data_IF_246664841639
#
_entry.id   IF_246664841639
#
_cell.length_a   1.000
_cell.length_b   1.000
_cell.length_c   1.000
_cell.angle_alpha   90.00
_cell.angle_beta   90.00
_cell.angle_gamma   90.00
#
_symmetry.space_group_name_H-M   'P 1'
#
loop_
_entity.id
_entity.type
_entity.pdbx_description
1 polymer ?
#
# COMPACT_ATOMS: atom_id res chain seq x y z
N UNK A 1 -38.92 -0.04 -12.62
CA UNK A 1 -37.40 0.71 -12.77
C UNK A 1 -36.15 0.14 -12.18
N UNK A 2 -35.63 -0.56 -13.42
CA UNK A 2 -34.36 -1.48 -13.28
C UNK A 2 -33.60 -0.16 -13.09
N UNK A 3 -32.68 -0.20 -11.81
CA UNK A 3 -31.68 0.96 -12.10
C UNK A 3 -30.27 0.08 -12.41
N UNK A 4 -29.81 0.88 -13.54
CA UNK A 4 -28.97 0.35 -13.81
C UNK A 4 -27.61 0.94 -13.12
N UNK A 5 -26.41 -0.36 -13.29
CA UNK A 5 -25.37 0.39 -11.85
C UNK A 5 -24.69 1.82 -12.89
N UNK A 6 -24.12 2.32 -11.86
CA UNK A 6 -23.53 3.92 -12.19
C UNK A 6 -21.99 4.00 -11.75
N UNK A 7 -21.11 4.23 -12.90
CA UNK A 7 -19.65 4.26 -12.40
C UNK A 7 -19.49 6.06 -11.70
N UNK A 8 -19.26 6.01 -10.37
CA UNK A 8 -18.70 7.54 -10.13
C UNK A 8 -17.31 7.81 -9.44
N UNK A 9 -16.89 8.68 -9.87
CA UNK A 9 -15.75 9.17 -8.93
C UNK A 9 -16.00 10.07 -7.90
N UNK A 10 -15.52 9.25 -6.57
CA UNK A 10 -14.95 10.07 -5.40
C UNK A 10 -13.52 10.37 -5.01
N UNK A 11 -13.93 11.27 -4.33
CA UNK A 11 -11.76 11.26 -3.33
C UNK A 11 -12.08 10.57 -2.18
N UNK A 12 -10.99 10.19 -1.95
CA UNK A 12 -10.86 9.51 -0.53
C UNK A 12 -9.46 9.64 0.30
N UNK A 13 -9.25 10.01 1.17
CA UNK A 13 -8.02 9.78 1.88
C UNK A 13 -7.26 8.83 2.58
N UNK A 14 -6.79 8.35 1.98
CA UNK A 14 -5.87 7.28 1.76
C UNK A 14 -4.39 7.62 2.71
N UNK A 15 -3.80 6.57 3.04
CA UNK A 15 -2.98 6.40 3.78
C UNK A 15 -1.24 5.95 2.93
N UNK A 16 -0.23 6.72 2.22
CA UNK A 16 0.28 6.75 1.73
C UNK A 16 2.20 6.50 2.07
N UNK A 17 2.47 5.33 1.91
CA UNK A 17 3.50 4.81 2.49
C UNK A 17 4.87 5.35 0.97
N UNK A 18 5.68 6.11 1.25
CA UNK A 18 7.05 6.06 0.63
C UNK A 18 7.80 5.54 0.85
N UNK A 19 8.27 4.51 -0.08
CA UNK A 19 9.44 3.85 -0.17
C UNK A 19 10.62 4.59 -0.49
N UNK A 20 12.02 3.88 -0.16
CA UNK A 20 12.82 4.91 -0.17
C UNK A 20 13.82 3.92 -0.71
N UNK A 21 13.56 2.86 -1.00
CA UNK A 21 14.75 1.71 -1.98
C UNK A 21 13.40 0.57 -2.21
N UNK A 22 14.12 -0.46 -2.89
CA UNK A 22 13.25 -1.77 -3.17
C UNK A 22 13.50 -3.18 -2.30
N UNK A 23 14.36 -2.73 -0.74
CA UNK A 23 14.15 -3.63 -0.05
C UNK A 23 13.21 -3.70 1.01
N UNK A 24 12.49 -5.04 0.37
CA UNK A 24 11.09 -5.25 0.57
C UNK A 24 11.23 -5.58 1.83
N UNK A 25 12.05 -6.37 2.61
CA UNK A 25 12.00 -6.91 4.06
C UNK A 25 12.01 -5.68 5.45
N UNK A 26 12.68 -4.34 4.87
CA UNK A 26 12.98 -2.99 5.53
C UNK A 26 11.50 -2.95 5.65
N UNK A 27 11.10 -2.50 4.63
CA UNK A 27 9.49 -2.37 4.42
C UNK A 27 8.70 -2.71 5.37
N UNK A 28 8.53 -4.06 5.22
CA UNK A 28 7.82 -4.86 6.53
C UNK A 28 8.16 -5.11 7.66
N UNK A 29 8.95 -5.03 7.88
CA UNK A 29 9.29 -4.74 9.46
C UNK A 29 9.24 -3.26 10.12
N UNK A 30 8.75 -2.39 9.17
CA UNK A 30 8.59 -1.19 9.29
C UNK A 30 7.38 -0.77 9.56
N UNK A 31 6.56 -1.79 9.13
CA UNK A 31 5.22 -2.28 9.15
C UNK A 31 4.39 -2.59 9.88
N UNK A 32 5.21 -3.41 10.15
CA UNK A 32 5.15 -4.39 11.47
C UNK A 32 4.87 -3.79 12.88
N UNK A 33 5.95 -2.94 12.94
CA UNK A 33 6.06 -2.27 14.18
C UNK A 33 5.08 -1.22 14.17
N UNK A 34 4.94 -0.61 13.18
CA UNK A 34 3.95 0.55 13.35
C UNK A 34 2.41 -0.33 13.34
N UNK A 35 2.22 -1.58 13.14
CA UNK A 35 0.95 -2.85 13.81
C UNK A 35 1.01 -2.49 15.20
N UNK A 36 2.21 -3.44 15.26
CA UNK A 36 2.17 -3.16 16.46
C UNK A 36 2.12 -2.29 17.77
N UNK A 37 2.81 -0.81 17.26
CA UNK A 37 2.78 0.17 18.12
C UNK A 37 1.12 0.84 18.36
N UNK A 38 0.23 0.74 17.51
CA UNK A 38 -0.71 0.81 17.69
C UNK A 38 -1.83 0.45 16.43
N UNK A 39 -2.73 -0.65 17.10
CA UNK A 39 -2.94 -1.86 16.30
C UNK A 39 -4.62 -1.19 16.01
N UNK A 40 -5.35 -0.61 16.89
CA UNK A 40 -6.38 0.43 16.04
C UNK A 40 -6.61 1.25 15.35
N UNK A 41 -5.01 2.10 14.66
CA UNK A 41 -5.09 3.06 13.52
C UNK A 41 -4.51 2.39 12.09
N UNK A 42 -3.40 1.14 12.68
CA UNK A 42 -2.88 0.51 11.56
C UNK A 42 -3.55 -0.79 10.92
N UNK A 43 -4.12 -1.60 11.91
CA UNK A 43 -4.72 -3.32 11.48
C UNK A 43 -5.40 -3.05 10.48
N UNK A 44 -5.82 -3.63 9.73
CA UNK A 44 -6.27 -3.26 8.18
C UNK A 44 -6.51 -1.79 7.60
N UNK A 45 -5.72 -1.59 7.71
CA UNK A 45 -5.82 -0.15 7.26
C UNK A 45 -5.72 -0.41 5.65
N UNK A 46 -6.36 0.31 5.03
CA UNK A 46 -5.96 0.84 3.58
C UNK A 46 -4.80 1.56 3.17
N UNK A 47 -3.60 0.69 2.31
CA UNK A 47 -2.54 1.57 2.32
C UNK A 47 -2.19 1.37 0.84
N UNK A 48 -1.67 2.43 0.09
CA UNK A 48 -1.40 3.00 -0.83
C UNK A 48 0.11 3.51 -0.99
N UNK A 49 0.77 2.79 -1.92
CA UNK A 49 2.27 2.34 -2.37
C UNK A 49 2.87 3.30 -2.87
N UNK A 50 3.65 4.51 -2.72
CA UNK A 50 4.62 5.53 -3.41
C UNK A 50 5.82 4.90 -3.90
N UNK A 51 6.03 4.64 -5.28
CA UNK A 51 7.31 4.22 -5.68
C UNK A 51 8.20 5.30 -6.51
N UNK A 52 7.56 6.56 -6.36
CA UNK A 52 8.31 7.51 -7.16
C UNK A 52 9.61 7.63 -7.16
N UNK A 53 10.39 7.27 -5.65
CA UNK A 53 11.96 7.82 -5.51
C UNK A 53 12.60 5.81 -5.39
N UNK A 54 12.11 4.80 -5.86
CA UNK A 54 12.41 3.21 -5.89
C UNK A 54 13.30 3.16 -7.21
N UNK A 55 14.67 2.80 -7.05
CA UNK A 55 15.21 2.42 -8.17
C UNK A 55 15.49 1.06 -8.20
N UNK A 56 15.90 0.63 -9.83
CA UNK A 56 16.06 -0.82 -9.65
C UNK A 56 14.56 -1.16 -9.20
N UNK A 57 14.59 -2.68 -10.20
CA UNK A 57 13.16 -4.01 -9.96
C UNK A 57 12.27 -3.53 -8.75
N UNK A 58 11.01 -3.91 -8.63
CA UNK A 58 10.57 -4.03 -7.33
C UNK A 58 9.69 -5.51 -7.19
N UNK A 59 10.13 -6.55 -6.84
CA UNK A 59 8.75 -7.66 -7.22
C UNK A 59 7.50 -7.03 -6.33
N UNK A 60 6.65 -6.88 -6.96
CA UNK A 60 5.23 -6.45 -6.27
C UNK A 60 4.68 -7.28 -5.84
N UNK A 61 4.42 -8.80 -6.26
CA UNK A 61 3.96 -9.81 -5.77
C UNK A 61 4.43 -9.77 -4.56
N UNK A 62 5.86 -9.77 -3.94
CA UNK A 62 6.81 -10.07 -2.50
C UNK A 62 6.23 -8.84 -1.69
N UNK A 63 6.14 -7.95 -2.46
CA UNK A 63 5.34 -6.46 -1.59
C UNK A 63 4.24 -6.53 -1.19
N UNK A 64 3.55 -6.91 -1.50
CA UNK A 64 1.97 -6.98 -1.47
C UNK A 64 2.03 -8.29 -0.74
N UNK A 65 2.07 -9.22 -0.56
CA UNK A 65 1.94 -10.57 0.70
C UNK A 65 2.70 -10.11 1.74
N UNK A 66 3.90 -9.03 1.80
CA UNK A 66 4.49 -8.66 2.80
C UNK A 66 4.04 -7.80 3.69
N UNK A 67 2.74 -6.67 2.81
CA UNK A 67 2.43 -5.63 3.38
C UNK A 67 0.90 -6.39 4.00
N UNK A 68 0.13 -7.58 3.20
CA UNK A 68 -1.01 -8.34 3.95
C UNK A 68 -0.53 -8.95 5.34
N UNK A 69 1.25 -8.91 5.09
CA UNK A 69 1.34 -10.05 6.44
C UNK A 69 1.36 -9.02 7.42
N UNK A 70 2.09 -8.23 7.24
CA UNK A 70 2.23 -7.08 8.10
C UNK A 70 1.27 -6.70 8.52
N UNK A 71 -0.09 -6.61 8.13
CA UNK A 71 -1.39 -6.18 8.79
C UNK A 71 -2.44 -5.52 8.23
N UNK A 72 -1.50 -5.02 7.20
CA UNK A 72 -2.33 -3.84 6.12
C UNK A 72 -3.17 -4.63 4.90
N UNK A 73 -3.92 -3.24 4.38
CA UNK A 73 -4.60 -3.99 3.20
C UNK A 73 -4.52 -2.84 1.90
N UNK A 74 -3.11 -3.38 0.82
CA UNK A 74 -3.11 -3.02 -0.45
C UNK A 74 -3.44 -2.66 -1.11
N UNK A 75 -3.70 -1.43 -1.91
CA UNK A 75 -4.95 -1.14 -2.10
C UNK A 75 -4.42 -0.05 -3.74
N UNK A 76 -3.10 0.07 -4.02
CA UNK A 76 -2.90 0.70 -5.43
C UNK A 76 -1.43 0.85 -4.92
N UNK A 77 -0.82 1.41 -6.07
CA UNK A 77 0.43 1.77 -6.21
C UNK A 77 0.68 3.01 -7.54
N UNK A 78 1.04 4.17 -6.38
CA UNK A 78 1.46 5.68 -7.16
C UNK A 78 2.94 6.05 -7.56
N UNK A 79 3.42 6.83 -8.59
CA UNK A 79 4.27 7.15 -9.09
C UNK A 79 5.17 6.36 -9.22
N UNK A 80 4.76 5.07 -10.25
CA UNK A 80 5.55 4.60 -11.28
C UNK A 80 5.69 5.43 -12.29
N UNK A 81 6.71 5.09 -13.31
CA UNK A 81 7.24 5.91 -14.09
C UNK A 81 7.09 4.87 -15.53
N UNK A 82 8.16 3.92 -15.31
CA UNK A 82 8.42 2.93 -15.66
C UNK A 82 8.70 1.41 -15.52
N UNK A 83 7.85 0.95 -14.47
CA UNK A 83 7.62 -0.23 -13.63
C UNK A 83 6.24 -0.86 -13.51
#
# INVERSE_FOLDING_TARGET
MTHSPDLKGSSFTLSVLHLSDNEIANTVEFLQEKVSQAPSFFASAPLVINIAKVQGDIDFPALKQGIADAGFIPVGITGSKDK
#
